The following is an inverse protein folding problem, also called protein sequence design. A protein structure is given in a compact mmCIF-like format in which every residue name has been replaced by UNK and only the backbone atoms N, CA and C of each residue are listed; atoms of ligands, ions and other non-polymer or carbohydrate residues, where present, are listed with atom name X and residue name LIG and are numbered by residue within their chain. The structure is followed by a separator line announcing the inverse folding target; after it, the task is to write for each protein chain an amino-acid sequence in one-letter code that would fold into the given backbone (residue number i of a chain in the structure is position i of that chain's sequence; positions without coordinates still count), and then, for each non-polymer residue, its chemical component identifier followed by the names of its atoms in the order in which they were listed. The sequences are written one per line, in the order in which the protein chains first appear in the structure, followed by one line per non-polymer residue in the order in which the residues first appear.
data_IF_723515323589
#
_entry.id   IF_723515323589
#
_cell.length_a   1.000
_cell.length_b   1.000
_cell.length_c   1.000
_cell.angle_alpha   90.00
_cell.angle_beta   90.00
_cell.angle_gamma   90.00
#
_symmetry.space_group_name_H-M   'P 1'
#
loop_
_entity.id
_entity.type
_entity.pdbx_description
1 polymer ?
#
# COMPACT_ATOMS: atom_id res chain seq x y z
N UNK A 1 0.60 -11.52 24.53
CA UNK A 1 0.74 -9.88 24.21
C UNK A 1 0.70 -10.18 22.89
N UNK A 2 -0.44 -9.40 21.59
CA UNK A 2 0.13 -9.66 20.44
C UNK A 2 0.79 -7.96 20.31
N UNK A 3 2.16 -8.36 19.93
CA UNK A 3 2.96 -7.61 19.10
C UNK A 3 2.61 -6.72 18.23
N UNK A 4 1.65 -5.70 17.89
CA UNK A 4 1.50 -4.79 17.15
C UNK A 4 2.50 -4.38 16.54
N UNK A 5 2.51 -4.57 15.02
CA UNK A 5 4.16 -3.81 14.53
C UNK A 5 4.09 -2.51 15.02
N UNK A 6 5.38 -1.92 15.22
CA UNK A 6 5.51 -0.25 15.69
C UNK A 6 5.72 -0.12 14.05
N UNK A 7 4.65 0.58 13.81
CA UNK A 7 4.27 1.88 12.58
C UNK A 7 5.84 2.68 12.81
N UNK A 8 6.38 3.39 11.66
CA UNK A 8 6.78 4.51 12.05
C UNK A 8 6.70 5.39 10.95
N UNK A 9 5.76 6.32 11.20
CA UNK A 9 5.64 7.51 10.23
C UNK A 9 7.02 7.75 9.16
N UNK A 10 6.69 7.59 8.23
CA UNK A 10 7.93 8.26 6.96
C UNK A 10 7.25 9.31 5.69
N UNK A 11 7.94 9.95 5.33
CA UNK A 11 7.90 10.95 4.33
C UNK A 11 7.76 10.51 3.14
N UNK A 12 7.27 11.31 2.19
CA UNK A 12 7.41 10.35 0.71
C UNK A 12 8.42 10.66 0.08
N UNK A 13 9.22 11.66 0.73
CA UNK A 13 10.45 11.84 0.28
C UNK A 13 11.83 11.07 0.50
N UNK A 14 11.38 9.79 1.69
CA UNK A 14 12.22 9.02 1.89
C UNK A 14 11.80 7.39 1.45
N UNK A 15 11.15 7.40 0.26
CA UNK A 15 10.50 6.01 -0.33
C UNK A 15 11.10 6.59 -1.39
N UNK A 16 12.36 5.50 -1.79
CA UNK A 16 13.27 5.68 -3.32
C UNK A 16 12.14 5.28 -4.38
N UNK A 17 11.83 5.94 -5.42
CA UNK A 17 11.69 5.53 -6.70
C UNK A 17 10.04 6.25 -6.23
N UNK A 18 9.88 7.46 -5.46
CA UNK A 18 8.49 7.93 -5.38
C UNK A 18 8.34 8.56 -6.43
N UNK A 19 9.09 9.62 -7.11
CA UNK A 19 8.86 10.52 -7.72
C UNK A 19 8.80 9.93 -9.35
N UNK A 20 9.66 9.06 -9.63
CA UNK A 20 9.27 8.32 -10.72
C UNK A 20 8.37 7.41 -11.32
N UNK A 21 7.32 6.68 -9.82
CA UNK A 21 6.72 5.68 -10.45
C UNK A 21 5.23 6.54 -10.91
N UNK A 22 4.56 5.63 -12.16
CA UNK A 22 3.19 6.05 -12.54
C UNK A 22 2.12 5.98 -11.20
N UNK A 23 2.20 7.49 -10.50
CA UNK A 23 0.85 7.66 -10.05
C UNK A 23 -0.62 8.10 -10.68
N UNK A 24 -0.13 7.78 -11.79
CA UNK A 24 -1.62 7.54 -12.99
C UNK A 24 -2.07 6.64 -12.74
N UNK A 25 -1.28 5.45 -13.29
CA UNK A 25 -1.64 3.80 -12.84
C UNK A 25 -1.78 3.45 -11.55
N UNK A 26 -1.25 3.85 -10.75
CA UNK A 26 -1.96 3.64 -8.67
C UNK A 26 -3.11 4.39 -8.72
N UNK A 27 -3.53 5.24 -9.16
CA UNK A 27 -4.34 6.09 -8.94
C UNK A 27 -5.61 5.16 -9.15
N UNK A 28 -5.57 5.04 -11.06
CA UNK A 28 -6.50 4.34 -11.55
C UNK A 28 -6.69 2.95 -10.73
N UNK A 29 -5.80 1.76 -10.08
CA UNK A 29 -5.81 0.78 -9.25
C UNK A 29 -6.78 1.53 -8.47
N UNK A 30 -6.40 2.71 -7.41
CA UNK A 30 -6.62 2.55 -6.82
C UNK A 30 -8.61 3.13 -6.43
N UNK A 31 -9.12 3.83 -7.55
CA UNK A 31 -10.48 4.17 -7.85
C UNK A 31 -11.15 2.98 -8.05
N UNK A 32 -10.66 1.66 -8.91
CA UNK A 32 -10.87 0.62 -8.90
C UNK A 32 -11.47 -0.35 -7.53
N UNK A 33 -10.89 -0.05 -6.63
CA UNK A 33 -10.77 -0.39 -5.00
C UNK A 33 -12.17 0.21 -4.46
N UNK A 34 -11.97 1.33 -5.19
CA UNK A 34 -12.83 2.84 -4.22
C UNK A 34 -14.43 2.48 -5.00
N UNK A 35 -14.92 1.98 -5.74
CA UNK A 35 -16.32 0.80 -6.80
C UNK A 35 -16.17 -0.46 -6.06
N UNK A 36 -15.17 -1.24 -6.23
CA UNK A 36 -15.48 -2.37 -5.96
C UNK A 36 -15.60 -2.65 -3.94
N UNK A 37 -15.66 -1.97 -3.07
CA UNK A 37 -16.06 -1.98 -1.49
C UNK A 37 -17.35 -1.55 -1.17
N UNK A 38 -18.27 -0.92 -2.26
CA UNK A 38 -19.24 -0.84 -2.42
C UNK A 38 -20.54 -1.99 -2.68
N UNK A 39 -19.27 -3.25 -3.49
CA UNK A 39 -19.83 -4.45 -3.53
C UNK A 39 -19.51 -4.87 -2.55
N UNK A 40 -18.41 -5.61 -2.17
CA UNK A 40 -17.99 -6.26 -0.91
C UNK A 40 -16.59 -5.71 -0.26
N UNK A 41 -17.19 -5.17 0.99
CA UNK A 41 -16.40 -4.70 2.31
C UNK A 41 -15.50 -5.44 2.58
N UNK A 42 -14.33 -5.13 2.74
CA UNK A 42 -13.14 -5.43 3.26
C UNK A 42 -12.92 -6.04 3.94
N UNK A 43 -12.68 -7.16 5.05
CA UNK A 43 -12.58 -7.28 6.43
C UNK A 43 -11.26 -6.05 6.67
N UNK A 44 -11.52 -5.80 8.09
CA UNK A 44 -10.23 -5.31 8.98
C UNK A 44 -9.12 -6.19 9.26
N UNK A 45 -8.09 -6.05 8.94
CA UNK A 45 -7.12 -6.73 8.40
C UNK A 45 -6.51 -6.48 10.21
N UNK A 46 -5.63 -7.90 10.49
CA UNK A 46 -5.20 -7.97 11.67
C UNK A 46 -3.63 -6.26 11.99
N UNK A 47 -4.03 -5.60 11.14
CA UNK A 47 -3.13 -4.15 11.17
C UNK A 47 -3.95 -3.10 11.84
N UNK A 48 -5.12 -3.62 11.90
CA UNK A 48 -6.21 -2.73 13.39
C UNK A 48 -6.67 -1.47 12.28
N UNK A 49 -6.55 -1.06 11.27
CA UNK A 49 -6.83 -0.09 10.52
C UNK A 49 -8.44 -0.55 9.64
N UNK A 50 -8.84 0.66 10.10
CA UNK A 50 -10.54 0.82 10.16
C UNK A 50 -10.67 0.94 8.73
N UNK A 51 -11.33 0.42 8.27
CA UNK A 51 -12.17 0.74 6.93
C UNK A 51 -12.50 1.78 6.65
N UNK A 52 -13.68 2.25 7.71
CA UNK A 52 -14.06 3.55 7.53
C UNK A 52 -12.66 5.12 7.22
N UNK A 53 -11.94 4.49 8.07
CA UNK A 53 -10.70 5.45 7.46
C UNK A 53 -10.42 6.04 6.17
N UNK A 54 -10.50 5.03 5.15
CA UNK A 54 -10.57 5.45 3.57
C UNK A 54 -11.82 5.37 3.20
N UNK A 55 -12.88 5.70 3.96
CA UNK A 55 -14.73 5.78 3.06
C UNK A 55 -14.28 7.84 2.51
N UNK A 56 -13.76 8.54 3.45
CA UNK A 56 -13.58 9.78 2.55
C UNK A 56 -12.35 9.95 1.17
N UNK A 57 -11.38 8.95 1.50
CA UNK A 57 -10.42 9.27 0.21
C UNK A 57 -11.14 8.13 -0.84
N UNK A 58 -11.93 7.24 -0.93
CA UNK A 58 -12.60 6.28 -1.57
C UNK A 58 -13.79 7.23 -2.01
N UNK A 59 -14.49 8.03 -1.51
CA UNK A 59 -15.48 9.31 -2.17
C UNK A 59 -14.98 10.01 -3.17
N UNK A 60 -13.59 11.29 -2.78
CA UNK A 60 -12.93 11.67 -3.79
C UNK A 60 -12.38 11.03 -4.85
N UNK A 61 -11.72 9.83 -4.70
CA UNK A 61 -11.89 9.04 -5.59
C UNK A 61 -12.54 8.72 -6.71
N UNK A 62 -13.74 8.63 -6.28
CA UNK A 62 -14.38 8.69 -7.32
C UNK A 62 -15.00 9.79 -8.14
N UNK A 63 -15.12 10.79 -7.20
CA UNK A 63 -15.17 11.95 -7.86
C UNK A 63 -14.25 12.77 -8.43
N UNK A 64 -12.74 12.92 -8.57
CA UNK A 64 -11.35 13.48 -9.04
C UNK A 64 -11.00 12.04 -9.69
N UNK A 65 -10.75 12.69 -11.36
CA UNK A 65 -9.99 12.30 -12.26
C UNK A 65 -8.82 13.30 -12.44
N UNK A 66 -7.62 12.95 -11.57
CA UNK A 66 -6.39 13.41 -12.30
C UNK A 66 -6.07 13.01 -13.10
N UNK A 67 -5.67 14.65 -14.70
CA UNK A 67 -4.77 14.55 -15.70
C UNK A 67 -3.67 13.95 -15.98
N UNK A 68 -2.77 14.35 -15.32
CA UNK A 68 -0.96 13.90 -15.14
C UNK A 68 -0.88 13.25 -13.39
N UNK A 69 0.18 12.73 -13.69
CA UNK A 69 1.06 12.01 -12.91
C UNK A 69 1.38 13.07 -11.09
N UNK A 70 1.43 14.01 -11.58
CA UNK A 70 1.38 15.08 -10.02
C UNK A 70 0.55 15.17 -9.93
N UNK A 71 -0.71 15.59 -10.12
CA UNK A 71 -2.05 15.21 -9.39
C UNK A 71 -2.42 14.02 -8.86
N UNK A 72 -2.32 12.96 -9.65
CA UNK A 72 -2.29 11.69 -8.31
C UNK A 72 -1.34 11.71 -7.51
N UNK A 73 -0.01 11.98 -7.63
CA UNK A 73 0.81 12.59 -6.79
C UNK A 73 0.23 13.36 -5.48
N UNK A 74 0.42 14.21 -5.59
CA UNK A 74 -0.45 14.99 -4.73
C UNK A 74 -1.86 14.49 -4.19
N UNK A 75 -2.25 13.53 -5.13
CA UNK A 75 -3.83 12.88 -4.45
C UNK A 75 -3.53 11.94 -3.09
N UNK A 76 -2.41 11.72 -3.54
CA UNK A 76 -1.75 10.27 -2.08
C UNK A 76 -1.12 11.18 -1.35
N UNK A 77 -0.49 12.32 -1.41
CA UNK A 77 -0.03 13.47 -0.72
C UNK A 77 -0.64 14.02 0.54
N UNK A 78 -2.02 14.21 -0.28
CA UNK A 78 -2.69 14.89 0.60
C UNK A 78 -3.57 14.07 1.53
N UNK A 79 -3.87 12.71 1.06
CA UNK A 79 -4.34 11.96 1.80
C UNK A 79 -4.29 10.68 2.39
N UNK A 80 -2.84 10.04 2.19
CA UNK A 80 -2.28 8.64 3.01
C UNK A 80 -0.93 9.70 3.56
N UNK A 81 -0.31 8.94 4.81
CA UNK A 81 1.23 9.35 5.29
C UNK A 81 1.76 7.83 5.18
N UNK A 82 2.68 8.05 4.90
CA UNK A 82 3.44 6.84 4.71
C UNK A 82 4.16 6.28 5.93
N UNK A 83 3.51 4.72 6.35
CA UNK A 83 4.26 4.13 7.31
C UNK A 83 5.22 3.61 6.60
N UNK A 84 6.17 3.17 7.60
CA UNK A 84 7.05 1.84 7.27
C UNK A 84 6.60 0.55 8.54
N UNK A 85 6.22 -0.19 7.65
CA UNK A 85 6.06 -1.24 8.15
C UNK A 85 7.20 -2.67 8.52
N UNK A 86 7.48 -2.49 9.46
CA UNK A 86 8.89 -3.79 10.14
C UNK A 86 8.49 -4.94 9.26
N UNK A 87 9.36 -5.68 8.87
CA UNK A 87 9.09 -6.94 8.43
C UNK A 87 8.82 -7.64 9.35
N UNK A 88 7.59 -8.86 10.06
CA UNK A 88 7.55 -9.64 10.58
C UNK A 88 8.49 -10.80 10.51
N UNK A 89 9.26 -11.25 11.66
CA UNK A 89 10.12 -12.10 11.15
C UNK A 89 9.79 -13.15 10.80
N UNK A 90 8.21 -13.56 11.07
CA UNK A 90 7.64 -14.73 10.82
C UNK A 90 6.78 -14.62 9.11
N UNK A 91 7.56 -14.80 8.71
CA UNK A 91 7.20 -15.99 7.37
C UNK A 91 8.75 -16.01 6.67
N UNK A 92 9.28 -17.54 6.89
CA UNK A 92 9.91 -18.14 5.89
C UNK A 92 9.81 -18.31 4.42
N UNK A 93 10.34 -17.17 3.78
CA UNK A 93 9.89 -17.82 2.62
C UNK A 93 11.21 -19.07 2.41
N UNK A 94 10.59 -20.14 2.07
CA UNK A 94 11.26 -21.40 1.63
C UNK A 94 11.27 -21.50 0.33
N UNK A 95 12.91 -21.40 -0.28
CA UNK A 95 13.39 -21.40 -1.35
C UNK A 95 14.32 -20.53 -2.02
N UNK A 96 15.81 -20.86 -1.76
CA UNK A 96 16.36 -21.86 -2.72
C UNK A 96 17.21 -22.52 -2.24
N UNK A 97 17.69 -23.51 -1.30
CA UNK A 97 18.64 -24.05 -1.11
C UNK A 97 19.20 -25.02 -2.71
N UNK A 98 19.81 -24.17 -3.30
CA UNK A 98 20.87 -24.57 -4.50
C UNK A 98 21.72 -26.27 -3.99
N UNK A 99 20.74 -27.05 -4.55
CA UNK A 99 21.56 -28.29 -4.20
C UNK A 99 22.69 -28.31 -5.06
N UNK A 100 24.03 -28.50 -4.63
CA UNK A 100 25.27 -28.65 -5.50
C UNK A 100 25.51 -29.68 -4.84
N UNK A 101 24.79 -30.82 -5.90
CA UNK A 101 25.27 -32.22 -5.67
C UNK A 101 26.18 -32.10 -6.93
N UNK A 102 27.68 -32.03 -6.69
CA UNK A 102 28.63 -33.22 -7.46
C UNK A 102 29.69 -33.75 -6.41
N UNK A 103 29.07 -35.13 -6.76
CA UNK A 103 30.15 -36.20 -6.35
C UNK A 103 31.51 -36.50 -7.00
N UNK A 104 32.27 -36.23 -6.60
CA UNK A 104 33.70 -37.11 -7.44
C UNK A 104 33.46 -38.73 -7.07
#
# INVERSE_FOLDING_TARGET
MPLFPTFSEKSFGDLPGWDEDDHLAAFAAFRRSAFHVLTKPYRTGSLGIDFNAFAGTYAEARSVSPANRSQARSFFERHFVPVLVPADDASGGAADQGASSTTD
#
